data_IF_642609151488
#
_entry.id   IF_642609151488
#
_cell.length_a   1.000
_cell.length_b   1.000
_cell.length_c   1.000
_cell.angle_alpha   90.00
_cell.angle_beta   90.00
_cell.angle_gamma   90.00
#
_symmetry.space_group_name_H-M   'P 1'
#
loop_
_entity.id
_entity.type
_entity.pdbx_description
1 polymer ?
#
# COMPACT_ATOMS: atom_id res chain seq x y z
N UNK A 1 11.96 -0.28 -17.03
CA UNK A 1 11.14 1.27 -16.52
C UNK A 1 9.81 1.22 -15.66
N UNK A 2 9.52 -0.07 -15.32
CA UNK A 2 8.90 0.00 -14.43
C UNK A 2 9.15 -0.01 -12.78
N UNK A 3 10.52 -0.57 -12.73
CA UNK A 3 11.74 -1.09 -11.40
C UNK A 3 12.43 0.46 -11.48
N UNK A 4 12.72 1.47 -13.00
CA UNK A 4 13.56 2.60 -12.11
C UNK A 4 12.44 3.46 -11.41
N UNK A 5 11.63 3.42 -12.00
CA UNK A 5 10.50 4.31 -11.43
C UNK A 5 9.98 4.03 -9.85
N UNK A 6 10.20 3.18 -9.66
CA UNK A 6 10.22 2.26 -8.05
C UNK A 6 10.82 2.90 -7.37
N UNK A 7 12.33 2.71 -7.74
CA UNK A 7 13.73 2.78 -7.34
C UNK A 7 13.92 4.47 -7.28
N UNK A 8 13.15 5.52 -8.17
CA UNK A 8 13.60 6.70 -7.73
C UNK A 8 12.32 7.25 -6.39
N UNK A 9 11.23 6.94 -6.65
CA UNK A 9 9.86 7.17 -5.86
C UNK A 9 10.84 6.29 -4.20
N UNK A 10 11.38 5.72 -4.26
CA UNK A 10 11.92 4.93 -2.85
C UNK A 10 13.02 5.99 -2.53
N UNK A 11 13.79 6.08 -3.29
CA UNK A 11 14.87 7.02 -3.25
C UNK A 11 14.66 8.44 -2.76
N UNK A 12 13.51 8.94 -2.77
CA UNK A 12 12.82 10.38 -2.73
C UNK A 12 11.81 10.07 -1.55
N UNK A 13 11.12 8.82 -1.30
CA UNK A 13 10.62 8.61 -0.07
C UNK A 13 11.95 8.43 1.35
N UNK A 14 12.92 7.87 1.00
CA UNK A 14 13.89 7.89 2.05
C UNK A 14 14.36 9.32 2.30
N UNK A 15 15.06 10.13 0.78
CA UNK A 15 15.15 11.55 1.53
C UNK A 15 14.27 12.44 2.43
N UNK A 16 12.76 12.00 2.23
CA UNK A 16 11.71 12.58 3.15
C UNK A 16 12.00 12.39 4.22
N UNK A 17 12.53 10.87 4.70
CA UNK A 17 11.91 10.87 5.69
C UNK A 17 13.53 10.74 6.88
N UNK A 18 14.11 11.48 6.58
CA UNK A 18 15.60 11.90 7.09
C UNK A 18 15.67 12.90 8.12
N UNK A 19 16.31 12.59 9.16
CA UNK A 19 15.92 13.72 10.06
C UNK A 19 16.85 14.89 9.85
N UNK A 20 18.14 14.68 9.16
CA UNK A 20 19.04 16.01 8.65
C UNK A 20 18.90 15.65 7.23
N UNK A 21 18.04 17.01 6.90
CA UNK A 21 17.78 16.99 5.39
C UNK A 21 18.81 18.25 4.85
N UNK A 22 19.56 17.45 3.70
CA UNK A 22 20.74 18.78 3.19
C UNK A 22 19.67 19.45 2.09
N UNK A 23 19.43 20.16 2.21
CA UNK A 23 18.22 21.46 0.99
C UNK A 23 18.30 20.86 0.00
N UNK A 24 19.47 20.46 -0.71
CA UNK A 24 19.48 20.11 -2.34
C UNK A 24 19.14 18.53 -2.47
N UNK A 25 19.10 17.67 -1.60
CA UNK A 25 18.49 16.37 -1.79
C UNK A 25 17.37 15.87 -2.27
N UNK A 26 17.21 15.09 -3.42
CA UNK A 26 16.51 14.68 -3.77
C UNK A 26 15.54 15.53 -5.06
N UNK A 27 16.22 16.66 -5.81
CA UNK A 27 15.69 17.46 -6.19
C UNK A 27 15.91 16.80 -8.18
N UNK A 28 16.85 16.12 -8.02
CA UNK A 28 17.29 15.31 -9.39
C UNK A 28 16.64 13.97 -9.12
N UNK A 29 16.12 13.76 -8.08
CA UNK A 29 15.38 12.52 -7.91
C UNK A 29 13.74 12.75 -8.60
N UNK A 30 13.31 13.90 -7.49
CA UNK A 30 11.94 14.46 -8.69
C UNK A 30 11.51 14.44 -9.73
N UNK A 31 12.69 15.50 -10.03
CA UNK A 31 12.44 15.39 -11.49
C UNK A 31 12.55 14.55 -12.36
N UNK A 32 13.29 13.31 -12.05
CA UNK A 32 13.21 12.24 -12.72
C UNK A 32 12.28 11.39 -12.75
N UNK A 33 11.33 11.41 -11.09
CA UNK A 33 10.21 10.75 -11.15
C UNK A 33 9.39 11.39 -11.96
N UNK A 34 8.96 12.81 -12.32
CA UNK A 34 8.19 13.41 -12.84
C UNK A 34 8.65 13.24 -14.15
N UNK A 35 9.42 13.17 -14.83
CA UNK A 35 9.79 12.43 -16.44
C UNK A 35 9.45 10.70 -16.52
N UNK A 36 9.40 10.12 -15.72
CA UNK A 36 8.87 8.67 -15.65
C UNK A 36 7.76 8.39 -15.99
N UNK A 37 7.32 9.30 -14.78
CA UNK A 37 5.45 9.20 -14.72
C UNK A 37 4.47 9.62 -15.37
N UNK A 38 5.23 10.44 -16.38
CA UNK A 38 4.59 10.66 -17.75
C UNK A 38 4.17 9.57 -18.77
N UNK A 39 4.89 8.49 -18.50
CA UNK A 39 4.71 7.09 -19.28
C UNK A 39 3.52 6.44 -19.20
N UNK A 40 2.67 6.41 -19.87
CA UNK A 40 1.26 6.23 -19.67
C UNK A 40 0.98 4.51 -19.83
N UNK A 41 2.26 3.63 -19.88
CA UNK A 41 2.34 2.56 -19.94
C UNK A 41 2.90 1.63 -18.58
N UNK A 42 3.10 3.05 -17.40
CA UNK A 42 3.41 2.81 -16.09
C UNK A 42 1.94 2.36 -15.43
N UNK A 43 2.41 1.75 -14.31
CA UNK A 43 1.02 1.04 -13.68
C UNK A 43 0.13 2.18 -13.46
N UNK A 44 -1.11 2.89 -12.88
CA UNK A 44 -1.72 3.97 -12.35
C UNK A 44 -1.20 4.04 -10.99
N UNK A 45 -1.46 3.15 -10.29
CA UNK A 45 -0.57 2.95 -9.16
C UNK A 45 0.72 3.83 -8.92
N UNK A 46 1.28 3.24 -10.33
CA UNK A 46 3.19 3.65 -9.67
C UNK A 46 2.65 5.10 -9.81
N UNK A 47 2.38 5.41 -10.70
CA UNK A 47 1.75 7.07 -11.42
C UNK A 47 1.20 8.11 -9.95
N UNK A 48 0.32 7.41 -9.11
CA UNK A 48 -0.39 7.59 -7.83
C UNK A 48 0.72 7.93 -6.47
N UNK A 49 1.54 6.73 -6.76
CA UNK A 49 2.52 6.65 -5.60
C UNK A 49 3.73 7.82 -5.67
N UNK A 50 4.25 7.78 -7.36
CA UNK A 50 4.93 8.55 -7.58
C UNK A 50 4.38 10.58 -7.44
N UNK A 51 3.23 10.48 -7.59
CA UNK A 51 2.46 11.71 -7.66
C UNK A 51 2.46 12.39 -5.67
N UNK A 52 2.44 11.43 -5.41
CA UNK A 52 2.00 11.40 -3.41
C UNK A 52 3.47 11.64 -3.04
N UNK A 53 4.53 11.10 -3.48
CA UNK A 53 5.61 11.34 -3.23
C UNK A 53 6.00 12.76 -3.49
N UNK A 54 5.93 13.28 -4.89
CA UNK A 54 6.28 14.49 -5.47
C UNK A 54 6.05 15.31 -4.30
N UNK A 55 4.24 15.49 -4.13
CA UNK A 55 3.46 16.39 -3.79
C UNK A 55 4.00 16.46 -1.82
N UNK A 56 4.42 15.64 -1.24
CA UNK A 56 5.14 15.33 0.05
C UNK A 56 6.50 16.22 0.05
N UNK A 57 7.04 15.87 -1.46
CA UNK A 57 8.33 16.55 -1.13
C UNK A 57 8.55 18.08 -1.70
N UNK A 58 7.43 18.24 -2.49
CA UNK A 58 7.31 19.73 -2.64
C UNK A 58 7.04 20.96 -1.81
N UNK A 59 5.70 20.19 -0.62
CA UNK A 59 5.40 20.45 0.84
C UNK A 59 6.33 21.16 1.86
N UNK A 60 7.27 19.60 1.73
CA UNK A 60 8.12 20.06 2.37
C UNK A 60 9.54 20.80 2.26
N UNK A 61 9.90 21.31 0.87
CA UNK A 61 11.08 22.22 -0.23
C UNK A 61 10.56 23.64 0.33
N UNK A 62 8.96 23.59 0.15
CA UNK A 62 8.24 25.38 0.25
C UNK A 62 7.96 25.84 1.47
N UNK A 63 8.68 24.49 2.69
CA UNK A 63 8.84 25.00 4.35
C UNK A 63 6.80 25.63 3.99
N UNK A 64 6.47 25.19 3.54
CA UNK A 64 4.94 24.86 4.10
C UNK A 64 4.34 23.31 4.56
N UNK A 65 5.08 23.14 5.53
CA UNK A 65 4.16 22.12 6.10
C UNK A 65 3.30 22.78 7.23
N UNK A 66 2.32 23.16 6.71
CA UNK A 66 1.10 23.35 7.54
C UNK A 66 1.03 21.61 8.58
N UNK A 67 1.58 22.03 9.67
CA UNK A 67 0.71 20.82 11.05
C UNK A 67 -0.04 20.25 10.14
N UNK A 68 0.11 19.08 9.48
CA UNK A 68 -1.65 18.38 8.99
C UNK A 68 -1.83 18.46 9.62
N UNK A 69 -3.18 19.02 10.03
CA UNK A 69 -4.26 19.46 10.74
C UNK A 69 -4.94 17.53 10.55
N UNK A 70 -4.31 16.69 11.58
CA UNK A 70 -5.10 15.60 11.73
C UNK A 70 -6.67 16.28 12.51
N UNK A 71 -7.06 15.69 11.60
CA UNK A 71 -8.57 15.49 12.39
C UNK A 71 -8.82 15.24 14.42
N UNK A 72 -9.28 16.13 14.53
CA UNK A 72 -8.78 16.18 16.47
C UNK A 72 -9.68 14.62 16.87
N UNK A 73 -10.03 14.05 16.04
CA UNK A 73 -10.73 12.64 16.62
C UNK A 73 -10.46 11.77 15.80
N UNK A 74 -8.82 12.08 15.44
CA UNK A 74 -8.43 10.88 14.25
C UNK A 74 -8.44 9.73 15.01
N UNK A 75 -7.39 9.61 16.11
CA UNK A 75 -7.05 8.64 17.22
C UNK A 75 -8.91 7.84 17.51
N UNK A 76 -9.83 8.44 17.82
CA UNK A 76 -11.17 8.02 18.09
C UNK A 76 -11.77 7.16 17.27
N UNK A 77 -11.56 7.91 15.61
CA UNK A 77 -11.85 7.02 14.66
C UNK A 77 -11.57 5.93 14.37
N UNK A 78 -10.03 6.03 14.24
CA UNK A 78 -9.22 4.90 14.25
C UNK A 78 -9.63 3.43 14.95
N UNK A 79 -10.11 4.12 16.74
CA UNK A 79 -10.18 2.72 17.55
C UNK A 79 -11.39 2.39 17.43
N UNK A 80 -12.41 3.13 16.91
CA UNK A 80 -13.65 2.73 16.65
C UNK A 80 -13.57 1.50 15.77
N UNK A 81 -12.76 2.23 14.74
CA UNK A 81 -12.66 1.03 13.53
C UNK A 81 -12.28 -0.08 13.86
N UNK A 82 -11.32 0.14 14.76
CA UNK A 82 -10.41 -1.35 14.90
C UNK A 82 -11.01 -2.50 15.86
N UNK A 83 -12.03 -1.76 17.02
CA UNK A 83 -12.59 -2.30 17.94
C UNK A 83 -14.25 -2.93 17.04
N UNK A 84 -14.85 -2.51 16.17
CA UNK A 84 -15.77 -2.67 14.90
C UNK A 84 -15.44 -4.00 14.56
N UNK A 85 -14.33 -3.99 13.80
CA UNK A 85 -13.97 -5.16 13.09
C UNK A 85 -13.54 -6.31 13.51
N UNK A 86 -14.62 -7.23 12.88
CA UNK A 86 -14.95 -8.64 13.09
C UNK A 86 -14.32 -9.66 11.77
N UNK A 87 -14.41 -10.58 11.40
CA UNK A 87 -14.34 -11.61 11.04
C UNK A 87 -15.84 -11.99 10.50
N UNK A 88 -16.47 -11.41 9.33
CA UNK A 88 -17.81 -11.74 8.71
C UNK A 88 -17.46 -12.98 7.84
N UNK A 89 -18.75 -14.12 8.36
CA UNK A 89 -18.69 -15.27 7.29
C UNK A 89 -20.43 -15.72 6.91
N UNK A 90 -21.01 -14.31 6.76
CA UNK A 90 -22.75 -14.00 5.91
C UNK A 90 -22.57 -13.16 5.30
N UNK A 91 -22.33 -13.12 4.08
CA UNK A 91 -22.17 -11.84 3.36
C UNK A 91 -23.74 -12.16 2.72
N UNK A 92 -24.79 -10.64 1.62
CA UNK A 92 -25.14 -10.40 0.79
C UNK A 92 -24.72 -11.02 -0.94
N UNK A 93 -25.70 -11.47 -1.49
CA UNK A 93 -25.19 -11.28 -2.94
C UNK A 93 -25.04 -10.16 -3.59
N UNK A 94 -25.32 -8.82 -3.14
CA UNK A 94 -25.03 -7.55 -3.45
C UNK A 94 -23.55 -7.30 -3.98
N UNK A 95 -23.55 -6.85 -5.16
CA UNK A 95 -22.61 -6.62 -6.13
C UNK A 95 -21.73 -5.52 -5.66
N UNK A 96 -20.33 -5.93 -5.00
CA UNK A 96 -19.50 -5.12 -4.62
C UNK A 96 -18.88 -4.04 -5.57
N UNK A 97 -19.19 -2.87 -5.29
CA UNK A 97 -18.75 -1.76 -5.92
C UNK A 97 -17.25 -1.87 -6.73
N UNK A 98 -16.64 -1.83 -7.52
CA UNK A 98 -15.06 -1.92 -7.41
C UNK A 98 -14.68 -0.91 -7.18
N UNK A 99 -14.99 0.31 -7.47
CA UNK A 99 -14.56 1.70 -7.10
C UNK A 99 -13.82 1.68 -5.78
N UNK A 100 -14.70 1.29 -4.93
CA UNK A 100 -14.62 1.15 -3.35
C UNK A 100 -13.44 0.24 -2.94
N UNK A 101 -13.28 -1.05 -3.48
CA UNK A 101 -12.44 -2.03 -3.66
C UNK A 101 -10.91 -0.93 -3.76
N UNK A 102 -11.34 -0.58 -5.00
CA UNK A 102 -10.05 -0.15 -5.38
C UNK A 102 -9.29 1.08 -4.45
N UNK A 103 -10.16 2.06 -3.96
CA UNK A 103 -9.95 2.98 -3.21
C UNK A 103 -9.34 2.17 -1.41
N UNK A 104 -9.97 1.43 -1.27
CA UNK A 104 -9.39 0.52 0.17
C UNK A 104 -7.81 0.07 -0.14
N UNK A 105 -7.85 -0.49 -1.47
CA UNK A 105 -6.57 -1.34 -1.69
C UNK A 105 -5.57 -0.03 -2.08
N UNK A 106 -5.81 1.43 -2.25
CA UNK A 106 -5.24 2.76 -2.51
C UNK A 106 -4.53 2.71 -1.05
N UNK A 107 -5.84 2.35 0.44
CA UNK A 107 -5.39 3.06 1.63
C UNK A 107 -4.15 1.97 2.09
N UNK A 108 -4.56 0.65 2.06
CA UNK A 108 -3.64 -0.66 2.12
C UNK A 108 -2.15 -0.63 1.82
N UNK A 109 -2.27 0.39 0.55
CA UNK A 109 -0.69 0.30 -0.09
C UNK A 109 0.36 1.20 0.52
N UNK A 110 -0.52 2.20 1.61
CA UNK A 110 0.43 3.46 1.90
C UNK A 110 1.00 2.70 3.46
N UNK A 111 0.44 1.67 3.26
CA UNK A 111 1.81 0.55 5.01
C UNK A 111 2.60 0.71 4.82
N UNK A 112 3.31 0.67 5.58
CA UNK A 112 5.40 0.44 5.70
C UNK A 112 5.34 -0.85 4.49
N UNK A 113 6.22 -1.26 4.50
CA UNK A 113 6.80 -2.82 3.71
C UNK A 113 8.49 -2.30 3.78
N UNK A 114 9.33 -3.88 3.69
CA UNK A 114 10.84 -3.64 4.23
C UNK A 114 11.52 -2.78 2.87
N UNK A 115 11.94 -1.45 3.09
CA UNK A 115 12.58 -0.87 1.89
C UNK A 115 11.57 -0.29 1.27
N UNK A 116 10.20 -0.19 1.66
CA UNK A 116 9.05 0.39 0.40
C UNK A 116 9.36 -0.17 -0.86
N UNK A 117 9.24 -1.27 -0.57
CA UNK A 117 9.69 -2.46 -1.64
C UNK A 117 8.22 -2.86 -2.35
N UNK A 118 6.74 -2.65 -1.79
CA UNK A 118 5.38 -2.96 -1.29
C UNK A 118 5.68 -4.32 -2.50
N UNK A 119 5.98 -5.48 -2.23
CA UNK A 119 5.81 -6.61 -2.89
C UNK A 119 4.21 -7.56 -2.94
N UNK A 120 3.40 -6.90 -2.51
CA UNK A 120 2.51 -6.95 -2.18
C UNK A 120 1.47 -6.85 -3.74
N UNK A 121 0.99 -7.91 -3.89
CA UNK A 121 0.01 -7.94 -5.56
C UNK A 121 -1.21 -8.93 -4.90
N UNK A 122 -2.27 -7.98 -5.34
CA UNK A 122 -3.96 -8.06 -5.18
C UNK A 122 -4.54 -8.39 -6.66
N UNK A 123 -4.96 -9.79 -6.53
CA UNK A 123 -5.72 -10.31 -7.81
C UNK A 123 -7.24 -10.37 -7.05
N UNK A 124 -8.19 -9.78 -8.33
CA UNK A 124 -9.31 -9.76 -7.74
C UNK A 124 -10.01 -10.33 -8.81
N UNK A 125 -11.26 -11.24 -8.11
CA UNK A 125 -11.75 -12.28 -8.75
C UNK A 125 -13.33 -11.99 -8.74
N UNK A 126 -13.98 -11.76 -9.75
CA UNK A 126 -15.36 -11.64 -9.81
C UNK A 126 -16.01 -12.93 -10.92
N UNK A 127 -15.30 -13.53 -11.55
CA UNK A 127 -15.37 -14.71 -12.34
C UNK A 127 -15.79 -15.92 -11.56
N UNK A 128 -17.17 -16.36 -11.55
CA UNK A 128 -17.78 -17.81 -10.54
C UNK A 128 -17.20 -18.38 -10.50
N UNK A 129 -17.02 -19.22 -11.60
CA UNK A 129 -16.47 -20.31 -11.53
C UNK A 129 -14.43 -20.36 -11.75
N UNK A 130 -13.89 -19.23 -11.69
CA UNK A 130 -12.73 -19.15 -10.81
C UNK A 130 -12.89 -19.22 -9.41
N UNK A 131 -13.79 -18.15 -8.67
CA UNK A 131 -13.98 -18.50 -7.23
C UNK A 131 -14.43 -19.49 -6.95
N UNK A 132 -14.98 -20.59 -7.98
CA UNK A 132 -15.84 -21.58 -7.39
C UNK A 132 -14.20 -23.11 -6.83
N UNK A 133 -13.40 -22.61 -7.96
CA UNK A 133 -12.22 -23.47 -8.15
C UNK A 133 -11.59 -23.30 -6.81
N UNK A 134 -11.27 -22.20 -6.69
CA UNK A 134 -10.14 -21.22 -5.59
C UNK A 134 -10.71 -21.63 -4.50
N UNK A 135 -11.89 -21.63 -4.05
CA UNK A 135 -12.66 -21.61 -2.52
C UNK A 135 -12.55 -23.22 -2.55
N UNK A 136 -12.81 -24.35 -3.18
CA UNK A 136 -12.84 -25.57 -3.09
C UNK A 136 -11.73 -25.67 -2.73
N UNK A 137 -10.13 -25.56 -2.84
CA UNK A 137 -9.39 -25.59 -2.58
C UNK A 137 -8.86 -24.74 -1.05
N UNK A 138 -9.31 -24.18 -0.83
CA UNK A 138 -8.90 -23.54 -0.17
C UNK A 138 -9.96 -23.79 1.80
N UNK A 139 -9.26 -24.78 2.63
CA UNK A 139 -9.96 -25.54 3.58
C UNK A 139 -10.44 -24.96 5.03
N UNK A 140 -10.54 -23.45 4.64
CA UNK A 140 -11.23 -22.28 5.77
C UNK A 140 -12.66 -22.07 5.14
N UNK A 141 -13.08 -22.15 4.14
CA UNK A 141 -14.25 -21.19 3.98
C UNK A 141 -15.42 -22.26 3.85
N UNK A 142 -15.21 -23.16 4.47
CA UNK A 142 -16.81 -24.22 4.27
C UNK A 142 -17.94 -23.34 5.10
N UNK A 143 -18.96 -23.86 4.72
CA UNK A 143 -20.33 -23.37 4.97
C UNK A 143 -20.58 -21.85 4.57
N UNK A 144 -19.75 -20.84 3.93
CA UNK A 144 -20.20 -19.68 3.71
C UNK A 144 -19.01 -19.36 2.35
N UNK A 145 -17.74 -19.43 1.99
CA UNK A 145 -17.25 -19.22 0.92
C UNK A 145 -17.95 -19.03 -0.27
N UNK A 146 -19.23 -19.92 -0.79
CA UNK A 146 -20.44 -19.16 -2.04
C UNK A 146 -20.74 -18.21 -2.01
N UNK A 147 -20.87 -17.63 -0.62
CA UNK A 147 -21.70 -15.96 -0.15
C UNK A 147 -21.06 -14.82 -0.90
N UNK A 148 -19.41 -15.27 -0.85
CA UNK A 148 -18.50 -13.80 -0.91
C UNK A 148 -19.06 -13.24 -2.62
N UNK A 149 -19.38 -12.07 -2.67
CA UNK A 149 -19.61 -11.99 -4.23
C UNK A 149 -18.26 -11.90 -4.90
N UNK A 150 -17.74 -11.42 -4.26
CA UNK A 150 -16.20 -10.81 -4.71
C UNK A 150 -14.71 -11.68 -4.16
N UNK A 151 -13.90 -12.39 -4.48
CA UNK A 151 -12.54 -12.76 -3.67
C UNK A 151 -11.74 -12.21 -4.07
N UNK A 152 -10.60 -11.86 -3.52
CA UNK A 152 -9.26 -11.04 -3.18
C UNK A 152 -8.32 -12.10 -2.47
N UNK A 153 -6.94 -12.24 -3.65
CA UNK A 153 -6.43 -13.31 -3.15
C UNK A 153 -4.97 -12.07 -3.52
N UNK A 154 -4.49 -12.05 -2.08
CA UNK A 154 -3.12 -11.15 -1.68
C UNK A 154 -1.87 -12.46 -1.79
N UNK A 155 -1.33 -11.84 -2.46
CA UNK A 155 0.14 -12.45 -3.03
C UNK A 155 1.70 -11.51 -2.55
N UNK A 156 2.62 -11.80 -2.44
CA UNK A 156 3.74 -11.34 -2.56
C UNK A 156 5.11 -11.70 -3.32
N UNK A 157 5.39 -10.58 -4.03
CA UNK A 157 7.02 -11.45 -4.70
C UNK A 157 8.23 -11.45 -3.91
N UNK A 158 8.21 -12.63 -4.07
CA UNK A 158 9.74 -13.23 -2.88
C UNK A 158 10.88 -12.72 -3.62
N UNK A 159 10.93 -12.41 -4.98
CA UNK A 159 12.39 -12.00 -5.19
C UNK A 159 12.64 -10.70 -5.11
N UNK A 160 11.37 -9.72 -4.63
CA UNK A 160 11.94 -8.24 -3.95
C UNK A 160 12.72 -8.39 -2.42
N UNK A 161 12.61 -9.47 -2.41
CA UNK A 161 13.88 -9.69 -1.15
C UNK A 161 15.04 -10.14 -1.57
N UNK A 162 15.87 -9.30 -1.06
CA UNK A 162 17.55 -9.31 -1.67
C UNK A 162 18.32 -10.89 -0.67
N UNK A 163 17.60 -11.13 0.58
CA UNK A 163 18.36 -12.02 1.17
C UNK A 163 17.03 -13.33 2.33
N UNK A 164 17.78 -14.91 1.86
CA UNK A 164 16.43 -15.23 2.73
C UNK A 164 15.94 -14.79 4.02
N UNK A 165 16.64 -14.33 4.63
CA UNK A 165 16.20 -13.89 5.96
C UNK A 165 15.19 -12.69 6.00
N UNK A 166 14.95 -11.86 5.06
CA UNK A 166 14.18 -10.78 4.69
C UNK A 166 12.95 -11.60 4.67
N UNK A 167 12.89 -12.90 3.46
CA UNK A 167 11.46 -13.24 3.28
C UNK A 167 10.43 -14.12 4.00
N UNK A 168 11.20 -14.41 5.30
CA UNK A 168 10.72 -15.61 6.22
C UNK A 168 9.72 -14.13 7.34
N UNK A 169 10.22 -12.64 7.22
CA UNK A 169 8.91 -11.76 8.17
C UNK A 169 7.64 -11.63 7.33
N UNK A 170 7.53 -11.82 6.17
CA UNK A 170 6.62 -11.75 5.52
C UNK A 170 6.64 -10.24 4.83
N UNK A 171 5.27 -9.67 3.90
CA UNK A 171 5.37 -8.61 3.43
C UNK A 171 5.29 -7.38 4.31
N UNK A 172 4.77 -7.68 5.33
CA UNK A 172 4.40 -6.32 6.78
C UNK A 172 5.79 -6.40 7.54
N UNK A 173 6.23 -5.19 7.63
CA UNK A 173 7.43 -5.53 8.66
C UNK A 173 6.90 -4.13 9.44
N UNK A 174 6.96 -4.80 10.98
CA UNK A 174 7.11 -3.79 11.83
C UNK A 174 8.08 -3.32 12.38
N UNK A 175 9.12 -2.58 11.88
CA UNK A 175 10.16 -2.19 12.54
C UNK A 175 9.76 -1.44 13.99
N UNK A 176 10.12 -2.23 14.62
CA UNK A 176 10.49 -1.87 16.56
C UNK A 176 11.54 -0.51 17.29
N UNK A 177 11.67 0.39 15.99
CA UNK A 177 12.16 1.68 15.49
C UNK A 177 12.04 2.44 16.97
N UNK A 178 11.02 2.44 17.75
CA UNK A 178 10.73 2.96 18.78
C UNK A 178 10.90 2.53 19.80
N UNK A 179 12.48 3.22 20.43
CA UNK A 179 12.98 2.27 21.60
C UNK A 179 12.44 3.56 22.78
N UNK A 180 12.09 4.80 22.44
CA UNK A 180 12.27 5.72 23.41
C UNK A 180 10.96 6.66 23.47
N UNK A 181 9.70 5.68 23.33
CA UNK A 181 8.47 6.35 23.16
C UNK A 181 7.46 5.58 24.30
N UNK A 182 7.61 5.44 25.46
CA UNK A 182 6.47 5.15 26.42
C UNK A 182 7.21 5.37 27.81
#
# INVERSE_FOLDING_TARGET
MKDQLLVYVQKLEKAINMPERKNSFGRDVATKIKQLSEDKNISSYLRASASLSLDRYFLLETNQIKKIELFSNAFEVLKSISEKRISVRNFSSKQVDIQKVIQAIEVAQQLPSACNRQPCEIIIIKNEQIKKELLDIHCGNTGFGHLAPLLAVITFDKNAFFQANESDSGPFMLESSVQDLF
#
